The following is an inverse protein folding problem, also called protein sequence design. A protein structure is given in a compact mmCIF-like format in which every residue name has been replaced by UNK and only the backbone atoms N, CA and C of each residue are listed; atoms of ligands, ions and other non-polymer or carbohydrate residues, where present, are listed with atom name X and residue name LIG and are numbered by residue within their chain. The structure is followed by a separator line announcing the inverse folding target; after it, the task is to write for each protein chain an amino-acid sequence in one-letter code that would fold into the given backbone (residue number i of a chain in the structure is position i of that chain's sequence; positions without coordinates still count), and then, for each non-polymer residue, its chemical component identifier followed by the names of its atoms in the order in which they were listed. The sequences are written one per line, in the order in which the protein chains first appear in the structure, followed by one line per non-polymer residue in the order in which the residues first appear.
data_IF_875223396055
#
_entry.id   IF_875223396055
#
_cell.length_a   1.000
_cell.length_b   1.000
_cell.length_c   1.000
_cell.angle_alpha   90.00
_cell.angle_beta   90.00
_cell.angle_gamma   90.00
#
_symmetry.space_group_name_H-M   'P 1'
#
loop_
_entity.id
_entity.type
_entity.pdbx_description
1 polymer ?
#
# COMPACT_ATOMS: atom_id res chain seq x y z
N UNK A 1 -16.08 -16.13 23.96
CA UNK A 1 -14.96 -16.13 22.86
C UNK A 1 -16.10 -15.27 21.49
N UNK A 2 -16.99 -14.58 22.38
CA UNK A 2 -17.26 -13.60 20.70
C UNK A 2 -16.51 -12.17 21.04
N UNK A 3 -15.77 -11.75 22.09
CA UNK A 3 -15.00 -10.60 21.65
C UNK A 3 -13.68 -10.35 20.96
N UNK A 4 -12.99 -11.46 21.11
CA UNK A 4 -11.91 -11.78 20.26
C UNK A 4 -12.42 -11.98 18.87
N UNK A 5 -13.43 -12.29 18.33
CA UNK A 5 -14.08 -12.22 17.01
C UNK A 5 -14.70 -10.29 16.54
N UNK A 6 -15.08 -10.22 17.44
CA UNK A 6 -15.41 -8.30 16.97
C UNK A 6 -14.10 -8.24 16.90
N UNK A 7 -12.65 -8.06 18.03
CA UNK A 7 -11.54 -7.56 17.59
C UNK A 7 -11.29 -7.87 16.31
N UNK A 8 -11.49 -8.92 15.90
CA UNK A 8 -10.48 -9.16 14.60
C UNK A 8 -11.19 -9.26 13.21
N UNK A 9 -12.65 -8.67 13.69
CA UNK A 9 -13.93 -8.43 12.33
C UNK A 9 -13.17 -6.57 12.19
N UNK A 10 -13.52 -5.86 13.50
CA UNK A 10 -12.73 -4.89 13.61
C UNK A 10 -11.64 -4.10 13.10
N UNK A 11 -10.34 -5.18 13.20
CA UNK A 11 -9.03 -4.71 12.41
C UNK A 11 -9.15 -5.19 11.33
N UNK A 12 -10.16 -6.23 10.39
CA UNK A 12 -9.76 -6.48 9.52
C UNK A 12 -10.32 -5.44 8.39
N UNK A 13 -11.69 -5.01 9.00
CA UNK A 13 -12.49 -3.67 8.90
C UNK A 13 -11.74 -2.83 8.15
N UNK A 14 -10.98 -2.63 9.36
CA UNK A 14 -10.12 -1.10 9.03
C UNK A 14 -8.66 -1.29 7.97
N UNK A 15 -8.36 -2.53 8.14
CA UNK A 15 -7.53 -3.16 7.23
C UNK A 15 -7.98 -2.46 5.47
N UNK A 16 -9.37 -2.92 5.31
CA UNK A 16 -9.36 -2.64 4.16
C UNK A 16 -9.71 -1.21 3.71
N UNK A 17 -10.43 -0.56 4.60
CA UNK A 17 -10.44 0.59 4.38
C UNK A 17 -9.03 1.84 3.99
N UNK A 18 -7.93 1.21 5.27
CA UNK A 18 -6.78 2.15 4.74
C UNK A 18 -6.21 1.07 3.30
N UNK A 19 -6.65 0.15 2.89
CA UNK A 19 -6.12 -0.25 1.23
C UNK A 19 -7.07 0.96 0.77
N UNK A 20 -7.91 0.70 0.62
CA UNK A 20 -9.48 1.78 -0.02
C UNK A 20 -8.51 3.74 0.21
N UNK A 21 -8.22 3.80 0.82
CA UNK A 21 -7.79 5.24 1.20
C UNK A 21 -6.26 5.40 0.40
N UNK A 22 -5.25 4.29 0.43
CA UNK A 22 -3.96 4.34 -0.39
C UNK A 22 -4.17 4.30 -1.72
N UNK A 23 -5.21 3.41 -2.53
CA UNK A 23 -5.35 3.25 -3.78
C UNK A 23 -6.05 4.70 -4.39
N UNK A 24 -6.95 5.32 -3.62
CA UNK A 24 -7.37 6.89 -4.10
C UNK A 24 -6.72 7.25 -3.66
N UNK A 25 -5.87 7.37 -2.56
CA UNK A 25 -5.13 8.65 -2.73
C UNK A 25 -3.94 8.93 -3.32
N UNK A 26 -3.55 7.56 -3.62
CA UNK A 26 -2.38 7.70 -5.06
C UNK A 26 -3.00 8.36 -6.09
N UNK A 27 -4.10 7.70 -6.55
CA UNK A 27 -4.45 8.74 -7.88
C UNK A 27 -4.75 9.89 -7.77
N UNK A 28 -5.16 10.35 -6.74
CA UNK A 28 -4.97 12.16 -6.39
C UNK A 28 -3.78 12.63 -5.83
N UNK A 29 -2.84 12.20 -5.52
CA UNK A 29 -1.42 12.16 -5.14
C UNK A 29 -0.37 12.11 -6.83
N UNK A 30 -0.94 11.24 -7.91
CA UNK A 30 -0.83 11.22 -8.75
C UNK A 30 -1.64 12.73 -10.04
N UNK A 31 -2.28 13.28 -9.87
CA UNK A 31 -3.12 14.13 -10.28
C UNK A 31 -2.55 15.21 -9.66
N UNK A 32 -2.25 15.47 -8.71
CA UNK A 32 -1.76 17.12 -8.17
C UNK A 32 0.19 16.88 -8.50
N UNK A 33 0.58 15.97 -8.27
CA UNK A 33 2.08 16.05 -9.22
C UNK A 33 2.22 15.90 -10.74
N UNK A 34 1.19 15.95 -11.41
CA UNK A 34 1.35 16.18 -12.91
C UNK A 34 2.00 17.34 -12.85
N UNK A 35 1.56 18.59 -12.39
CA UNK A 35 2.37 19.52 -12.93
C UNK A 35 3.85 20.22 -11.97
N UNK A 36 3.36 19.55 -10.83
CA UNK A 36 4.94 19.57 -10.29
C UNK A 36 6.79 18.92 -10.80
N UNK A 37 5.97 17.97 -11.85
CA UNK A 37 7.04 16.76 -12.18
C UNK A 37 7.77 16.85 -13.07
N UNK A 38 6.86 17.61 -14.07
CA UNK A 38 6.55 17.52 -15.53
C UNK A 38 6.11 15.78 -16.19
N UNK A 39 5.36 15.29 -15.73
CA UNK A 39 5.15 14.00 -16.12
C UNK A 39 4.66 13.59 -17.32
N UNK A 40 5.39 12.83 -17.83
CA UNK A 40 4.72 12.26 -19.68
C UNK A 40 3.15 11.13 -18.88
N UNK A 41 2.66 11.18 -20.19
CA UNK A 41 1.02 10.55 -20.12
C UNK A 41 1.31 9.06 -20.06
N UNK A 42 2.22 8.71 -20.20
CA UNK A 42 2.68 6.81 -19.82
C UNK A 42 3.20 6.94 -18.66
N UNK A 43 3.94 7.66 -18.23
CA UNK A 43 4.77 7.77 -16.78
C UNK A 43 3.48 8.04 -15.62
N UNK A 44 2.48 8.80 -15.80
CA UNK A 44 1.17 8.77 -15.20
C UNK A 44 0.67 7.66 -14.83
N UNK A 45 0.18 7.11 -16.46
CA UNK A 45 -0.17 5.59 -16.16
C UNK A 45 0.61 4.69 -14.99
N UNK A 46 1.59 4.50 -15.79
CA UNK A 46 2.67 3.71 -14.82
C UNK A 46 2.53 4.14 -13.43
N UNK A 47 2.35 4.96 -12.88
CA UNK A 47 2.18 5.67 -11.36
C UNK A 47 1.14 5.34 -10.65
N UNK A 48 -0.20 5.29 -11.82
CA UNK A 48 -1.57 4.98 -11.47
C UNK A 48 -1.43 3.39 -11.14
N UNK A 49 -0.82 2.51 -11.45
CA UNK A 49 -0.65 1.12 -12.36
C UNK A 49 0.18 0.63 -11.02
N UNK A 50 1.16 1.03 -10.45
CA UNK A 50 2.29 0.82 -9.51
C UNK A 50 1.34 -0.02 -7.74
N UNK A 51 0.27 0.86 -7.82
CA UNK A 51 -0.26 0.63 -6.14
C UNK A 51 -0.72 -1.02 -6.59
N UNK A 52 -1.40 -1.54 -7.55
CA UNK A 52 -2.06 -2.69 -8.12
C UNK A 52 -1.02 -3.72 -8.89
N UNK A 53 -0.13 -3.49 -8.96
CA UNK A 53 1.11 -4.73 -9.07
C UNK A 53 1.61 -5.00 -7.46
N UNK A 54 1.80 -3.96 -7.04
CA UNK A 54 2.37 -3.89 -5.22
C UNK A 54 1.30 -5.13 -4.61
N UNK A 55 -0.56 -4.62 -4.87
CA UNK A 55 -1.36 -5.38 -4.06
C UNK A 55 -1.11 -7.16 -4.77
N UNK A 56 -0.95 -7.45 -5.64
CA UNK A 56 -0.65 -8.42 -6.88
C UNK A 56 0.62 -9.33 -5.85
N UNK A 57 1.64 -8.80 -5.99
CA UNK A 57 2.99 -9.00 -5.67
C UNK A 57 3.22 -9.06 -4.01
N UNK A 58 2.30 -8.83 -3.25
CA UNK A 58 2.43 -8.23 -1.83
C UNK A 58 1.23 -9.79 -1.19
N UNK A 59 0.17 -9.46 -2.26
CA UNK A 59 -1.16 -11.03 -1.64
C UNK A 59 -0.14 -12.08 -2.25
N UNK A 60 1.03 -12.33 -3.00
CA UNK A 60 1.43 -13.39 -3.02
C UNK A 60 2.33 -13.85 -1.81
N UNK A 61 3.06 -12.55 -1.74
CA UNK A 61 4.45 -12.61 -0.48
C UNK A 61 3.56 -13.33 0.96
N UNK A 62 2.46 -12.40 1.41
CA UNK A 62 2.14 -12.59 2.58
C UNK A 62 1.34 -13.42 2.36
N UNK A 63 0.75 -13.53 1.61
CA UNK A 63 0.02 -14.81 1.34
C UNK A 63 1.00 -15.95 1.89
N UNK A 64 2.26 -16.66 1.49
CA UNK A 64 3.15 -17.19 1.61
C UNK A 64 3.61 -17.17 3.24
N UNK A 65 3.89 -16.05 3.89
CA UNK A 65 4.30 -16.00 4.72
C UNK A 65 3.13 -16.45 6.16
N UNK A 66 2.01 -16.06 5.25
CA UNK A 66 0.83 -15.88 6.60
C UNK A 66 0.46 -17.62 6.47
N UNK A 67 0.86 -18.30 5.91
CA UNK A 67 0.38 -20.01 5.77
C UNK A 67 1.74 -20.49 6.62
N UNK A 68 2.91 -20.01 6.55
CA UNK A 68 4.29 -20.80 7.21
C UNK A 68 4.32 -20.10 8.76
N UNK A 69 3.90 -18.75 8.92
CA UNK A 69 4.93 -17.92 10.29
C UNK A 69 3.11 -17.39 10.98
N UNK A 70 1.64 -18.24 10.30
CA UNK A 70 0.43 -18.00 11.18
C UNK A 70 0.17 -16.26 10.81
N UNK A 71 -1.00 -16.08 11.11
CA UNK A 71 -1.85 -15.16 10.75
C UNK A 71 -1.63 -14.03 11.27
N UNK A 72 -1.36 -13.99 12.49
CA UNK A 72 -1.79 -12.53 13.41
C UNK A 72 -0.15 -11.75 13.13
N UNK A 73 0.92 -12.58 13.05
CA UNK A 73 1.91 -11.48 12.70
C UNK A 73 2.37 -11.04 11.52
N UNK A 74 1.98 -11.76 10.31
CA UNK A 74 1.60 -11.67 9.10
C UNK A 74 1.11 -9.67 8.76
N UNK A 75 -0.23 -10.30 9.22
CA UNK A 75 -1.12 -8.49 9.85
C UNK A 75 -0.02 -7.32 10.25
N UNK A 76 0.57 -7.55 11.25
CA UNK A 76 1.23 -7.04 11.99
C UNK A 76 2.39 -6.24 11.01
N UNK A 77 3.18 -7.04 10.51
CA UNK A 77 4.17 -6.67 9.73
C UNK A 77 3.86 -6.23 8.68
N UNK A 78 2.86 -6.40 7.64
CA UNK A 78 2.54 -5.99 6.75
C UNK A 78 2.10 -4.51 6.84
N UNK A 79 1.16 -4.47 7.79
CA UNK A 79 0.99 -2.84 8.26
C UNK A 79 2.24 -2.08 8.89
N UNK A 80 3.37 -2.41 9.65
CA UNK A 80 3.87 -1.76 9.93
C UNK A 80 4.93 -1.66 8.47
N UNK A 81 5.15 -2.31 7.99
CA UNK A 81 6.01 -2.39 6.54
C UNK A 81 5.08 -1.05 6.01
N UNK A 82 4.14 -1.40 5.63
CA UNK A 82 3.11 -0.37 4.87
C UNK A 82 3.35 1.05 5.61
N UNK A 83 3.42 1.04 6.92
CA UNK A 83 3.41 2.40 7.11
C UNK A 83 4.52 3.12 7.42
N UNK A 84 5.49 2.42 7.56
CA UNK A 84 7.06 2.95 7.02
C UNK A 84 7.12 3.96 5.64
N UNK A 85 6.79 2.92 4.75
CA UNK A 85 7.24 2.93 4.06
C UNK A 85 6.45 3.92 2.69
N UNK A 86 4.75 3.83 3.08
CA UNK A 86 3.85 5.13 3.05
C UNK A 86 4.49 6.73 3.83
N UNK A 87 5.14 6.75 5.10
CA UNK A 87 5.82 7.87 5.70
C UNK A 87 6.48 8.58 4.97
N UNK A 88 7.90 7.22 4.62
CA UNK A 88 8.72 7.72 3.47
C UNK A 88 8.44 8.33 2.43
N UNK A 89 7.41 7.75 1.95
CA UNK A 89 6.70 8.09 0.18
C UNK A 89 6.16 9.59 0.45
N UNK A 90 5.80 10.26 2.06
CA UNK A 90 6.06 11.69 1.50
C UNK A 90 6.88 12.31 1.85
N UNK A 91 8.79 11.86 1.85
CA UNK A 91 9.82 12.73 1.75
C UNK A 91 9.97 12.69 0.03
N UNK A 92 9.41 11.86 -0.99
CA UNK A 92 9.84 11.69 -2.33
C UNK A 92 10.04 12.95 -2.83
N UNK A 93 11.36 13.29 -3.50
CA UNK A 93 11.07 14.57 -4.57
C UNK A 93 11.45 14.24 -6.00
N UNK A 94 11.54 12.52 -6.02
CA UNK A 94 11.43 11.99 -7.55
C UNK A 94 10.76 11.19 -7.82
N UNK A 95 9.72 11.51 -9.29
CA UNK A 95 9.29 10.13 -9.81
C UNK A 95 9.05 8.87 -9.14
N UNK A 96 10.18 8.43 -9.67
CA UNK A 96 10.85 7.49 -9.42
C UNK A 96 11.10 6.76 -8.33
N UNK A 97 11.27 7.15 -7.09
CA UNK A 97 11.57 7.11 -5.56
C UNK A 97 9.50 7.27 -4.89
N UNK A 98 8.98 8.02 -5.33
CA UNK A 98 7.97 8.27 -5.55
C UNK A 98 6.79 6.44 -6.01
N UNK A 99 7.24 6.29 -7.09
CA UNK A 99 6.93 4.69 -7.54
C UNK A 99 7.73 3.69 -6.33
N UNK A 100 8.53 3.77 -6.52
CA UNK A 100 9.33 2.87 -5.13
C UNK A 100 8.19 2.51 -4.01
N UNK A 101 8.53 3.71 -3.67
CA UNK A 101 7.94 3.93 -2.29
C UNK A 101 6.29 3.15 -2.38
N UNK A 102 5.66 3.70 -3.11
CA UNK A 102 4.32 3.15 -3.74
C UNK A 102 3.94 1.54 -3.47
N UNK A 103 5.06 1.30 -4.50
CA UNK A 103 4.97 -0.19 -4.72
C UNK A 103 5.30 -0.91 -3.65
N UNK A 104 6.33 -0.69 -2.44
CA UNK A 104 7.36 -0.99 -1.23
C UNK A 104 5.67 -1.03 -0.19
N UNK A 105 4.95 0.13 -0.24
CA UNK A 105 4.03 0.57 0.83
C UNK A 105 2.99 -0.11 0.31
N UNK A 106 2.50 -0.73 -0.39
CA UNK A 106 1.06 -1.33 -1.06
C UNK A 106 1.20 -2.95 -1.45
N UNK A 107 2.49 -3.72 -1.21
CA UNK A 107 2.75 -4.84 -0.54
C UNK A 107 2.26 -5.07 0.63
#
# INVERSE_FOLDING_TARGET
FGKYNFGLLLVCSWTLQAMGMDLFGTSFVVAAAVCDLELNMQQRALLTAMPLVGVVAGAQLWGYVSDTKGRRLTLVLSMSVGFVFAALSSFAPDWRTMALFKFLSST
#
